data_IF_089029194777
#
_entry.id   IF_089029194777
#
_cell.length_a   1.000
_cell.length_b   1.000
_cell.length_c   1.000
_cell.angle_alpha   90.00
_cell.angle_beta   90.00
_cell.angle_gamma   90.00
#
_symmetry.space_group_name_H-M   'P 1'
#
loop_
_entity.id
_entity.type
_entity.pdbx_description
1 polymer ?
#
# COMPACT_ATOMS: atom_id res chain seq x y z
N UNK A 1 -72.92 -32.64 -29.19
CA UNK A 1 -73.28 -31.22 -29.79
C UNK A 1 -72.77 -30.44 -28.76
N UNK A 2 -71.79 -30.25 -28.67
CA UNK A 2 -71.22 -28.32 -27.99
C UNK A 2 -70.10 -28.35 -28.51
N UNK A 3 -70.04 -27.07 -28.70
CA UNK A 3 -68.81 -25.88 -29.80
C UNK A 3 -67.58 -25.98 -28.79
N UNK A 4 -66.57 -26.55 -29.37
CA UNK A 4 -65.16 -25.07 -28.90
C UNK A 4 -65.07 -24.39 -28.98
N UNK A 5 -65.00 -23.12 -28.42
CA UNK A 5 -64.58 -22.21 -27.72
C UNK A 5 -63.02 -21.76 -27.62
N UNK A 6 -62.47 -21.58 -28.57
CA UNK A 6 -61.07 -21.35 -28.38
C UNK A 6 -60.90 -19.83 -27.87
N UNK A 7 -59.96 -19.30 -26.59
CA UNK A 7 -59.79 -18.42 -25.96
C UNK A 7 -58.39 -17.92 -26.29
N UNK A 8 -58.11 -16.91 -26.62
CA UNK A 8 -56.62 -16.47 -26.95
C UNK A 8 -55.81 -16.18 -25.95
N UNK A 9 -54.27 -16.73 -26.78
CA UNK A 9 -53.25 -16.33 -26.10
C UNK A 9 -52.74 -15.21 -25.22
N UNK A 10 -53.24 -14.94 -24.14
CA UNK A 10 -53.17 -13.76 -23.34
C UNK A 10 -51.18 -13.21 -23.43
N UNK A 11 -51.14 -11.89 -24.16
CA UNK A 11 -49.93 -11.32 -24.16
C UNK A 11 -48.83 -12.04 -23.22
N UNK A 12 -47.90 -12.26 -22.71
CA UNK A 12 -46.64 -11.98 -22.29
C UNK A 12 -46.24 -10.42 -21.83
N UNK A 13 -46.58 -10.15 -20.62
CA UNK A 13 -46.05 -9.02 -20.25
C UNK A 13 -44.51 -9.46 -19.76
N UNK A 14 -43.79 -8.75 -21.03
CA UNK A 14 -42.37 -8.58 -20.78
C UNK A 14 -41.83 -7.23 -19.16
N UNK A 15 -41.84 -8.36 -17.97
CA UNK A 15 -41.18 -7.52 -17.08
C UNK A 15 -39.39 -6.95 -17.41
N UNK A 16 -39.69 -5.53 -17.76
CA UNK A 16 -38.12 -5.26 -17.52
C UNK A 16 -37.69 -5.39 -16.40
N UNK A 17 -37.06 -6.14 -15.97
CA UNK A 17 -36.09 -5.46 -15.13
C UNK A 17 -35.13 -4.34 -15.12
N UNK A 18 -35.40 -3.52 -14.71
CA UNK A 18 -34.81 -1.97 -14.56
C UNK A 18 -33.18 -2.55 -13.66
N UNK A 19 -32.21 -3.13 -14.40
CA UNK A 19 -31.04 -2.73 -14.00
C UNK A 19 -30.71 -1.47 -13.26
N UNK A 20 -31.07 -0.81 -12.09
CA UNK A 20 -30.76 0.04 -11.33
C UNK A 20 -29.16 -0.08 -11.31
N UNK A 21 -28.39 0.92 -11.87
CA UNK A 21 -27.09 0.91 -12.19
C UNK A 21 -26.84 1.51 -10.67
N UNK A 22 -26.95 0.80 -9.60
CA UNK A 22 -26.18 1.37 -8.24
C UNK A 22 -24.92 2.26 -9.02
N UNK A 23 -24.65 3.32 -9.07
CA UNK A 23 -23.21 4.06 -9.24
C UNK A 23 -23.06 3.35 -8.14
N UNK A 24 -22.07 3.25 -8.51
CA UNK A 24 -20.45 3.16 -7.95
C UNK A 24 -20.32 4.48 -7.52
N UNK A 25 -20.46 4.91 -6.44
CA UNK A 25 -20.34 6.60 -6.01
C UNK A 25 -18.88 6.67 -5.82
N UNK A 26 -18.10 7.03 -7.31
CA UNK A 26 -16.73 7.31 -7.35
C UNK A 26 -16.59 8.42 -6.22
N UNK A 27 -15.82 7.78 -5.71
CA UNK A 27 -15.43 8.82 -4.28
C UNK A 27 -14.43 9.68 -5.28
N UNK A 28 -14.76 11.23 -5.11
CA UNK A 28 -14.13 12.13 -6.55
C UNK A 28 -12.70 12.44 -6.29
N UNK A 29 -11.93 11.57 -5.95
CA UNK A 29 -10.60 11.16 -6.47
C UNK A 29 -10.48 11.66 -7.84
N UNK A 30 -9.41 12.98 -7.54
CA UNK A 30 -8.77 13.56 -8.75
C UNK A 30 -8.17 12.21 -9.21
N UNK A 31 -8.25 11.92 -10.87
CA UNK A 31 -6.82 11.31 -11.52
C UNK A 31 -5.90 11.44 -10.64
N UNK A 32 -5.11 10.44 -10.33
CA UNK A 32 -3.29 10.78 -9.92
C UNK A 32 -2.84 11.38 -11.01
N UNK A 33 -1.78 12.16 -11.00
CA UNK A 33 -1.36 12.79 -11.53
C UNK A 33 -0.16 11.43 -12.44
N UNK A 34 -0.36 11.63 -13.68
CA UNK A 34 0.74 10.54 -14.39
C UNK A 34 2.27 11.10 -14.24
N UNK A 35 2.58 10.44 -13.07
CA UNK A 35 4.16 10.57 -12.92
C UNK A 35 4.89 10.82 -14.52
N UNK A 36 5.77 11.39 -14.38
CA UNK A 36 6.24 11.19 -15.89
C UNK A 36 7.55 10.09 -15.33
N UNK A 37 7.17 9.04 -16.78
CA UNK A 37 8.28 7.93 -16.38
C UNK A 37 9.92 8.43 -16.33
N UNK A 38 10.36 7.82 -15.12
CA UNK A 38 11.69 8.58 -14.70
C UNK A 38 12.76 7.10 -14.87
N UNK A 39 12.15 6.54 -15.82
CA UNK A 39 13.54 5.41 -16.47
C UNK A 39 14.51 5.33 -16.54
N UNK A 40 15.36 6.58 -17.42
CA UNK A 40 16.58 6.82 -17.55
C UNK A 40 17.15 7.14 -15.64
N UNK A 41 16.49 7.69 -15.07
CA UNK A 41 17.41 8.10 -13.77
C UNK A 41 17.21 7.31 -12.45
N UNK A 42 16.13 5.87 -12.94
CA UNK A 42 16.32 5.34 -11.71
C UNK A 42 17.04 3.78 -12.19
N UNK A 43 17.40 3.96 -13.12
CA UNK A 43 17.84 2.45 -13.81
C UNK A 43 19.23 2.22 -12.84
N UNK A 44 19.43 0.70 -12.30
CA UNK A 44 19.85 0.73 -11.57
C UNK A 44 19.92 0.60 -10.13
N UNK A 45 19.11 1.57 -9.98
CA UNK A 45 18.90 1.73 -8.39
C UNK A 45 18.68 0.70 -7.48
N UNK A 46 19.19 0.29 -6.15
CA UNK A 46 18.00 -0.98 -5.33
C UNK A 46 17.54 0.12 -4.53
N UNK A 47 16.41 -0.85 -3.85
CA UNK A 47 15.36 -0.63 -3.29
C UNK A 47 14.75 -1.45 -2.06
N UNK A 48 15.31 -0.99 -1.29
CA UNK A 48 14.62 -1.94 -0.35
C UNK A 48 13.11 -2.09 0.50
N UNK A 49 12.73 -3.17 0.60
CA UNK A 49 11.29 -3.53 0.75
C UNK A 49 11.31 -4.28 2.02
N UNK A 50 11.00 -3.54 3.02
CA UNK A 50 10.82 -4.15 4.10
C UNK A 50 9.30 -4.93 5.01
N UNK A 51 9.23 -6.42 4.90
CA UNK A 51 7.99 -6.96 5.14
C UNK A 51 8.26 -8.12 6.26
N UNK A 52 7.12 -8.66 6.83
CA UNK A 52 6.86 -9.10 7.91
C UNK A 52 5.75 -10.37 7.36
N UNK A 53 5.82 -11.28 8.34
CA UNK A 53 4.45 -12.13 7.56
C UNK A 53 3.11 -11.63 8.11
N UNK A 54 2.49 -11.61 7.07
CA UNK A 54 0.81 -11.12 6.94
C UNK A 54 1.25 -9.17 6.77
N UNK A 55 2.01 -9.21 5.90
CA UNK A 55 2.08 -7.54 4.82
C UNK A 55 0.98 -8.06 4.14
N UNK A 56 0.65 -6.58 3.94
CA UNK A 56 -0.43 -6.28 2.85
C UNK A 56 0.06 -6.66 1.49
N UNK A 57 -0.74 -7.17 0.36
CA UNK A 57 0.00 -8.50 -0.50
C UNK A 57 0.01 -7.30 -1.66
N UNK A 58 -1.20 -7.03 -1.95
CA UNK A 58 -1.17 -5.62 -2.83
C UNK A 58 -0.37 -4.65 -3.10
N UNK A 59 -0.16 -3.73 -1.68
CA UNK A 59 0.57 -2.90 -1.35
C UNK A 59 2.03 -3.41 -1.60
N UNK A 60 2.58 -4.29 -1.40
CA UNK A 60 3.84 -5.14 -1.23
C UNK A 60 3.97 -5.81 -2.87
N UNK A 61 3.46 -6.34 -3.49
CA UNK A 61 3.18 -6.56 -4.59
C UNK A 61 3.04 -5.46 -5.78
N UNK A 62 3.03 -4.25 -5.75
CA UNK A 62 2.71 -3.20 -6.47
C UNK A 62 3.98 -2.85 -6.17
N UNK A 63 4.12 -2.26 -5.45
CA UNK A 63 5.71 -1.77 -4.72
C UNK A 63 7.00 -2.05 -5.68
N UNK A 64 7.08 -3.85 -5.58
CA UNK A 64 8.04 -4.61 -6.35
C UNK A 64 7.65 -3.94 -7.75
N UNK A 65 7.08 -4.35 -8.42
CA UNK A 65 6.49 -4.65 -9.97
C UNK A 65 6.85 -3.18 -10.44
N UNK A 66 5.97 -1.98 -9.67
CA UNK A 66 6.10 -0.66 -10.22
C UNK A 66 7.92 -0.03 -10.37
N UNK A 67 8.59 -0.72 -9.36
CA UNK A 67 10.01 -0.40 -8.87
C UNK A 67 10.87 -1.08 -10.11
N UNK A 68 10.11 -2.19 -10.53
CA UNK A 68 10.98 -2.98 -11.70
C UNK A 68 10.36 -2.41 -12.84
N UNK A 69 9.39 -1.69 -13.31
CA UNK A 69 8.86 -1.17 -14.41
C UNK A 69 9.63 0.32 -14.37
N UNK A 70 10.51 0.65 -13.68
CA UNK A 70 11.09 1.69 -14.15
C UNK A 70 12.88 1.31 -13.73
N UNK A 71 12.79 0.45 -14.03
CA UNK A 71 14.38 -0.37 -13.85
C UNK A 71 14.89 -0.02 -12.65
N UNK A 72 14.14 -0.53 -12.02
CA UNK A 72 15.21 -0.15 -10.08
C UNK A 72 14.78 -1.66 -9.69
N UNK A 73 16.10 -2.29 -8.77
CA UNK A 73 15.85 -3.41 -8.69
C UNK A 73 15.33 -3.09 -6.97
N UNK A 74 13.94 -4.13 -6.99
CA UNK A 74 13.77 -4.72 -5.81
C UNK A 74 14.03 -5.63 -5.14
N UNK A 75 14.44 -5.05 -3.68
CA UNK A 75 15.13 -6.17 -2.69
C UNK A 75 14.08 -6.38 -1.48
N UNK A 76 13.74 -7.83 -1.99
CA UNK A 76 12.55 -8.34 -0.74
C UNK A 76 13.16 -8.66 0.92
N UNK A 77 13.11 -7.90 1.84
CA UNK A 77 13.80 -8.18 3.15
C UNK A 77 12.90 -8.51 4.14
N UNK A 78 12.94 -9.68 4.85
CA UNK A 78 12.11 -10.04 6.55
C UNK A 78 13.43 -10.21 7.07
N UNK A 79 13.21 -11.18 8.28
CA UNK A 79 13.75 -11.72 9.62
C UNK A 79 14.80 -12.63 9.39
N UNK A 80 13.65 -13.53 8.31
CA UNK A 80 14.73 -14.86 8.20
C UNK A 80 14.43 -14.71 6.00
N UNK A 81 15.38 -15.08 5.17
CA UNK A 81 15.43 -15.47 3.89
C UNK A 81 14.55 -16.68 3.98
N UNK A 82 12.94 -16.69 3.84
CA UNK A 82 12.03 -17.81 2.83
C UNK A 82 10.89 -17.12 2.32
N UNK A 83 9.84 -18.21 2.22
CA UNK A 83 8.53 -17.58 1.93
C UNK A 83 7.85 -17.39 2.72
N UNK A 84 7.45 -15.45 2.66
CA UNK A 84 6.19 -15.33 3.20
C UNK A 84 4.96 -15.45 3.14
N UNK A 85 3.81 -15.21 4.13
CA UNK A 85 2.49 -15.52 3.75
C UNK A 85 2.23 -14.10 3.84
N UNK A 86 1.47 -13.34 2.71
CA UNK A 86 0.80 -12.35 2.79
C UNK A 86 -0.45 -12.32 2.98
N UNK A 87 -1.17 -11.11 3.40
CA UNK A 87 -2.75 -11.08 3.32
C UNK A 87 -3.29 -10.51 2.77
N UNK A 88 -4.50 -10.60 2.42
CA UNK A 88 -5.60 -9.40 1.51
C UNK A 88 -6.53 -8.42 2.43
N UNK A 89 -6.19 -7.11 2.20
CA UNK A 89 -7.32 -6.56 3.09
C UNK A 89 -8.23 -5.81 2.53
N UNK A 90 -9.56 -6.32 2.14
CA UNK A 90 -10.52 -5.94 1.72
C UNK A 90 -11.74 -5.13 1.89
N UNK A 91 -11.68 -3.88 1.64
CA UNK A 91 -12.71 -2.48 2.38
C UNK A 91 -14.61 -2.55 2.08
N UNK A 92 -14.67 -3.57 2.17
CA UNK A 92 -16.35 -4.09 2.03
C UNK A 92 -16.99 -3.15 2.84
N UNK A 93 -18.30 -2.00 2.16
CA UNK A 93 -18.81 -1.31 3.10
C UNK A 93 -19.91 -1.68 4.20
N UNK A 94 -20.39 -2.44 4.31
CA UNK A 94 -20.88 -3.56 5.27
C UNK A 94 -20.11 -3.08 6.60
N UNK A 95 -18.94 -3.09 6.69
CA UNK A 95 -17.85 -3.29 8.26
C UNK A 95 -17.11 -1.86 8.09
N UNK A 96 -17.18 -2.17 8.97
CA UNK A 96 -16.61 -0.54 9.81
C UNK A 96 -14.97 -0.66 9.21
N UNK A 97 -14.73 -1.90 9.37
CA UNK A 97 -12.54 -1.97 9.40
C UNK A 97 -12.73 -2.77 8.04
N UNK A 98 -11.59 -3.15 7.56
CA UNK A 98 -11.23 -4.03 6.04
C UNK A 98 -11.24 -5.75 7.04
N UNK A 99 -11.80 -6.34 6.07
CA UNK A 99 -11.42 -7.99 6.01
C UNK A 99 -10.19 -8.34 5.87
N UNK A 100 -9.90 -9.52 6.19
CA UNK A 100 -8.72 -10.25 6.25
C UNK A 100 -8.56 -11.95 5.55
N UNK A 101 -8.33 -12.07 4.67
CA UNK A 101 -8.03 -13.36 3.88
C UNK A 101 -6.29 -13.33 3.89
N UNK A 102 -6.16 -14.90 3.48
CA UNK A 102 -4.61 -15.13 3.09
C UNK A 102 -4.37 -14.87 1.81
N UNK A 103 -3.04 -14.43 1.54
CA UNK A 103 -2.90 -14.04 0.16
C UNK A 103 -1.83 -14.40 -0.39
N UNK A 104 -1.06 -14.01 -1.29
CA UNK A 104 -0.43 -14.62 -2.10
C UNK A 104 0.91 -14.70 -1.33
N UNK A 105 1.94 -15.51 -1.52
CA UNK A 105 3.15 -16.05 -0.80
C UNK A 105 4.13 -15.19 -1.69
N UNK A 106 5.38 -14.08 -0.84
CA UNK A 106 6.81 -13.77 -1.62
C UNK A 106 7.52 -14.10 -1.39
N UNK A 107 8.83 -14.53 -2.30
CA UNK A 107 9.89 -15.09 -2.05
C UNK A 107 11.12 -13.50 -1.34
N UNK A 108 11.71 -13.76 -0.13
CA UNK A 108 12.11 -12.85 0.50
C UNK A 108 13.83 -13.11 -0.43
N UNK A 109 14.73 -12.06 -0.25
CA UNK A 109 16.07 -12.22 -1.10
C UNK A 109 17.06 -11.71 0.22
N UNK A 110 17.03 -11.20 1.34
CA UNK A 110 17.99 -10.56 2.25
C UNK A 110 17.20 -10.64 3.59
N UNK A 111 17.98 -11.33 4.53
CA UNK A 111 17.55 -11.22 6.04
C UNK A 111 18.31 -9.76 6.63
N UNK A 112 17.40 -9.11 7.63
CA UNK A 112 17.46 -7.98 8.36
C UNK A 112 18.74 -7.59 8.38
N UNK A 113 19.30 -8.93 9.56
CA UNK A 113 20.75 -8.54 9.64
C UNK A 113 21.75 -8.51 9.05
N UNK A 114 21.36 -9.27 7.35
CA UNK A 114 22.54 -8.36 6.86
C UNK A 114 22.58 -7.64 5.43
N UNK A 115 21.34 -6.73 5.97
CA UNK A 115 21.16 -5.39 5.29
C UNK A 115 22.18 -4.71 5.25
N UNK A 116 22.72 -4.43 4.82
CA UNK A 116 23.63 -3.09 4.24
C UNK A 116 22.69 -1.73 3.55
N UNK A 117 22.50 -0.97 4.81
CA UNK A 117 21.27 0.20 4.54
C UNK A 117 21.75 1.37 2.78
N UNK A 118 23.55 1.51 3.30
CA UNK A 118 23.88 2.09 2.35
C UNK A 118 24.03 1.91 0.84
N UNK A 119 24.11 0.22 0.49
CA UNK A 119 23.96 -0.44 -0.76
C UNK A 119 21.97 -0.06 -1.19
N UNK A 120 21.34 0.60 -0.72
CA UNK A 120 20.15 0.69 -1.37
C UNK A 120 19.75 2.80 -1.19
N UNK A 121 19.25 2.80 -2.50
CA UNK A 121 18.70 4.65 -2.39
C UNK A 121 17.67 4.79 -2.46
N UNK A 122 16.57 3.88 -2.01
CA UNK A 122 15.84 3.82 -0.64
C UNK A 122 15.04 2.68 -0.29
N UNK A 123 14.09 2.93 1.00
CA UNK A 123 13.28 2.02 1.68
C UNK A 123 11.58 2.05 1.63
N UNK A 124 10.98 1.33 1.27
CA UNK A 124 9.96 0.99 0.99
C UNK A 124 9.21 -0.12 2.25
N UNK A 125 7.88 0.48 2.93
CA UNK A 125 7.39 -0.33 3.86
C UNK A 125 6.00 -0.40 3.81
N UNK A 126 5.38 -1.83 2.98
CA UNK A 126 3.93 -1.94 3.16
C UNK A 126 3.16 -2.43 4.29
N UNK A 127 2.31 -1.78 4.50
CA UNK A 127 0.91 -2.12 5.50
C UNK A 127 0.85 -3.76 5.65
N UNK A 128 -0.37 -4.11 6.06
CA UNK A 128 -1.09 -5.26 6.94
C UNK A 128 -0.48 -5.11 8.24
N UNK A 129 0.10 -6.61 8.68
CA UNK A 129 0.09 -7.13 9.76
C UNK A 129 1.67 -7.01 10.04
N UNK A 130 2.38 -6.95 9.20
CA UNK A 130 3.73 -7.09 9.05
C UNK A 130 4.78 -6.09 9.67
N UNK A 131 4.36 -4.62 9.55
CA UNK A 131 4.49 -3.56 10.48
C UNK A 131 4.18 -3.67 12.07
N UNK A 132 3.42 -4.36 12.96
CA UNK A 132 3.26 -4.72 14.12
C UNK A 132 4.41 -5.65 14.35
N UNK A 133 4.78 -6.66 13.60
CA UNK A 133 6.09 -7.45 13.88
C UNK A 133 7.23 -6.90 13.94
N UNK A 134 7.54 -6.50 12.48
CA UNK A 134 8.86 -6.19 12.35
C UNK A 134 9.40 -5.32 13.15
N UNK A 135 8.83 -3.74 13.62
CA UNK A 135 8.81 -2.90 14.71
C UNK A 135 9.64 -3.29 15.49
N UNK A 136 9.49 -4.63 15.86
CA UNK A 136 10.06 -5.20 16.88
C UNK A 136 11.61 -5.48 16.85
N UNK A 137 12.30 -5.48 15.56
CA UNK A 137 13.31 -6.08 15.21
C UNK A 137 14.56 -4.82 15.19
N UNK A 138 15.57 -5.06 16.07
CA UNK A 138 16.47 -3.77 16.22
C UNK A 138 17.11 -3.63 14.75
N UNK A 139 17.60 -4.62 13.96
CA UNK A 139 17.73 -4.45 12.93
C UNK A 139 16.92 -3.50 11.75
N UNK A 140 15.76 -3.95 11.84
CA UNK A 140 14.75 -2.73 10.83
C UNK A 140 14.87 -1.23 11.50
N UNK A 141 14.50 -1.74 12.81
CA UNK A 141 14.67 0.16 13.50
C UNK A 141 16.09 0.82 13.14
N UNK A 142 17.01 0.28 13.04
CA UNK A 142 18.72 0.77 12.58
C UNK A 142 18.58 1.09 11.11
N UNK A 143 18.01 0.15 10.03
CA UNK A 143 17.49 0.87 9.02
C UNK A 143 16.71 1.57 8.68
N UNK A 144 15.35 1.74 9.08
CA UNK A 144 14.90 3.10 9.20
C UNK A 144 15.18 4.39 9.81
N UNK A 145 16.57 4.14 10.57
CA UNK A 145 16.62 5.35 11.30
C UNK A 145 17.94 5.91 9.92
N UNK A 146 18.54 4.96 9.30
CA UNK A 146 19.83 5.16 8.12
C UNK A 146 19.07 6.32 7.22
N UNK A 147 17.77 5.62 6.44
CA UNK A 147 17.50 6.27 6.02
C UNK A 147 16.59 7.99 6.32
N UNK A 148 16.05 7.81 7.64
CA UNK A 148 15.29 9.18 8.10
C UNK A 148 16.21 10.01 8.41
N UNK A 149 17.68 9.74 9.29
CA UNK A 149 18.23 10.48 9.78
C UNK A 149 19.43 10.91 8.55
N UNK A 150 18.83 10.50 7.28
CA UNK A 150 19.62 10.97 6.63
C UNK A 150 19.06 11.64 5.76
N UNK A 151 17.94 11.53 6.02
CA UNK A 151 17.14 12.61 4.86
C UNK A 151 16.73 11.50 3.29
N UNK A 152 17.10 10.37 3.29
CA UNK A 152 16.95 9.26 2.34
C UNK A 152 15.71 9.25 1.59
N UNK A 153 15.55 9.02 0.40
CA UNK A 153 13.79 8.24 0.38
C UNK A 153 13.43 7.09 0.85
N UNK A 154 11.88 7.15 1.79
CA UNK A 154 11.43 6.27 2.47
C UNK A 154 10.13 6.64 2.45
N UNK A 155 8.99 5.79 1.64
CA UNK A 155 8.17 5.29 1.84
C UNK A 155 7.31 4.28 2.90
N UNK A 156 6.21 4.49 3.32
CA UNK A 156 5.38 4.11 3.90
C UNK A 156 4.05 3.71 3.87
N UNK A 157 3.42 3.14 3.80
CA UNK A 157 1.72 2.91 3.70
C UNK A 157 1.21 2.36 4.52
N UNK A 158 -0.67 2.45 4.82
CA UNK A 158 -1.01 1.63 5.63
C UNK A 158 -0.49 1.92 7.07
N UNK A 159 -0.36 0.93 7.67
CA UNK A 159 0.36 0.49 8.89
C UNK A 159 1.95 0.67 8.54
N UNK A 160 2.33 0.58 7.74
CA UNK A 160 4.10 1.18 7.86
C UNK A 160 4.37 1.73 7.88
N UNK A 161 4.02 3.07 8.61
CA UNK A 161 4.44 4.19 9.63
C UNK A 161 5.04 4.22 10.94
N UNK A 162 3.85 3.07 11.29
CA UNK A 162 4.59 2.89 12.86
C UNK A 162 5.68 2.42 12.95
N UNK A 163 6.51 1.35 11.67
CA UNK A 163 7.69 1.04 12.21
C UNK A 163 8.87 2.39 11.93
N UNK A 164 8.38 3.72 11.31
CA UNK A 164 8.87 4.89 10.95
C UNK A 164 9.02 5.41 12.90
N UNK A 165 7.69 5.79 13.41
CA UNK A 165 7.33 6.16 14.73
C UNK A 165 8.00 5.37 16.05
N UNK A 166 8.59 3.73 15.40
CA UNK A 166 9.34 3.04 16.63
C UNK A 166 10.87 3.04 16.51
N UNK A 167 10.92 3.62 15.10
CA UNK A 167 12.87 3.80 15.11
C UNK A 167 12.99 5.52 15.49
N UNK A 168 12.36 6.09 14.79
CA UNK A 168 12.56 8.22 15.09
C UNK A 168 11.38 8.94 15.82
N UNK A 169 11.60 9.55 16.48
CA UNK A 169 10.67 10.69 16.43
C UNK A 169 10.22 11.63 15.38
N UNK A 170 8.80 11.74 15.59
CA UNK A 170 7.54 11.93 13.96
C UNK A 170 7.42 13.53 14.16
N UNK A 171 7.78 14.21 15.44
CA UNK A 171 7.39 15.10 15.81
C UNK A 171 7.54 16.47 14.93
N UNK A 172 5.75 16.68 14.78
CA UNK A 172 5.95 18.00 13.30
C UNK A 172 5.91 17.38 12.00
N UNK A 173 5.86 16.26 11.84
CA UNK A 173 5.78 15.52 10.63
C UNK A 173 4.45 15.48 10.29
N UNK A 174 4.06 15.71 8.44
CA UNK A 174 2.88 15.41 8.15
C UNK A 174 2.77 13.81 7.44
N UNK A 175 2.26 12.84 8.23
CA UNK A 175 2.28 11.41 8.23
C UNK A 175 0.32 11.09 7.54
N UNK A 176 0.17 10.79 6.36
CA UNK A 176 -1.08 9.56 5.75
C UNK A 176 -0.69 8.11 6.48
N UNK A 177 -1.93 7.34 6.94
CA UNK A 177 -1.70 6.74 7.03
C UNK A 177 -2.91 5.95 7.25
N UNK A 178 -3.25 4.55 7.55
CA UNK A 178 -4.53 3.75 7.87
C UNK A 178 -5.20 4.50 8.93
N UNK A 179 -6.76 4.80 8.66
CA UNK A 179 -7.49 5.84 9.87
C UNK A 179 -7.33 5.00 11.18
N UNK A 180 -7.10 3.83 11.02
CA UNK A 180 -7.17 2.77 12.51
C UNK A 180 -5.98 3.26 13.16
N UNK A 181 -5.14 3.38 12.51
CA UNK A 181 -4.05 3.94 13.58
C UNK A 181 -3.46 5.68 13.90
N UNK A 182 -4.47 6.11 13.06
CA UNK A 182 -4.23 7.86 13.50
C UNK A 182 -3.98 8.32 14.81
N UNK A 183 -4.63 7.59 15.78
CA UNK A 183 -4.30 7.92 17.12
C UNK A 183 -2.84 7.46 17.55
N UNK A 184 -1.93 6.78 16.87
CA UNK A 184 -0.43 6.14 17.59
C UNK A 184 0.08 7.11 17.07
N UNK A 185 -0.19 7.89 15.00
CA UNK A 185 0.57 8.95 14.35
C UNK A 185 0.19 10.12 15.13
N UNK A 186 -0.74 10.48 15.79
CA UNK A 186 -0.88 11.79 16.80
C UNK A 186 -0.10 11.62 17.99
N UNK A 187 -0.16 10.90 18.36
CA UNK A 187 0.44 10.79 19.78
C UNK A 187 1.97 10.35 19.80
N UNK A 188 2.83 9.91 18.38
CA UNK A 188 4.15 10.00 18.32
C UNK A 188 4.41 11.43 17.54
N UNK A 189 3.36 12.67 17.59
CA UNK A 189 3.70 13.96 17.76
C UNK A 189 3.36 14.26 16.49
N UNK A 190 3.05 13.25 15.00
CA UNK A 190 2.74 14.11 13.73
C UNK A 190 1.60 14.56 13.95
N UNK A 191 1.51 15.00 12.64
CA UNK A 191 0.41 15.41 12.27
C UNK A 191 -0.62 14.62 11.16
N UNK A 192 -1.86 13.95 11.84
CA UNK A 192 -2.31 12.89 10.56
C UNK A 192 -3.12 13.66 9.55
N UNK A 193 -2.93 13.45 8.18
CA UNK A 193 -3.05 13.94 7.25
C UNK A 193 -4.06 12.91 6.37
N UNK A 194 -5.35 13.03 5.97
CA UNK A 194 -6.23 12.28 5.68
C UNK A 194 -6.35 12.61 3.86
N UNK A 195 -5.16 12.24 3.33
CA UNK A 195 -5.12 12.31 2.16
C UNK A 195 -4.11 11.06 0.93
N UNK A 196 -4.25 10.84 -0.08
CA UNK A 196 -4.15 9.62 -0.39
C UNK A 196 -2.58 9.38 -0.60
N UNK A 197 -1.44 10.42 -0.94
CA UNK A 197 -0.17 10.13 -0.46
C UNK A 197 0.25 11.51 -0.06
N UNK A 198 1.22 11.64 0.63
CA UNK A 198 1.49 12.53 1.60
C UNK A 198 3.21 12.85 1.30
N UNK A 199 3.82 13.90 0.68
CA UNK A 199 5.33 14.05 1.18
C UNK A 199 5.47 14.67 2.10
N UNK A 200 6.63 14.81 2.91
CA UNK A 200 7.45 15.36 3.76
C UNK A 200 9.13 15.29 3.75
N UNK A 201 9.47 15.87 3.05
CA UNK A 201 11.23 15.96 2.63
C UNK A 201 11.09 14.92 2.07
N UNK A 202 11.67 13.93 2.65
CA UNK A 202 11.96 12.90 1.54
C UNK A 202 11.12 11.05 2.10
N UNK A 203 10.26 11.70 2.90
CA UNK A 203 9.19 10.63 3.35
C UNK A 203 7.98 10.92 2.77
N UNK A 204 7.70 9.53 1.99
CA UNK A 204 6.38 9.73 1.55
C UNK A 204 5.58 8.25 1.97
N UNK A 205 4.45 8.94 2.18
CA UNK A 205 3.44 8.24 3.29
C UNK A 205 1.85 8.05 2.44
N UNK A 206 0.87 7.18 2.74
CA UNK A 206 -0.76 7.04 1.99
C UNK A 206 -0.91 5.91 3.28
N UNK A 207 -2.50 6.13 2.50
CA UNK A 207 -3.56 5.28 3.95
C UNK A 207 -3.51 4.17 3.25
N UNK A 208 -3.57 3.02 2.11
CA UNK A 208 -3.39 2.02 1.60
C UNK A 208 -3.34 1.85 0.58
N UNK A 209 -3.66 0.45 -0.14
CA UNK A 209 -3.40 0.03 -1.41
C UNK A 209 -4.43 0.70 -2.38
N UNK A 210 -5.84 1.17 -2.04
CA UNK A 210 -6.44 1.88 -3.01
C UNK A 210 -5.91 3.60 -3.61
N UNK A 211 -4.66 3.92 -2.73
CA UNK A 211 -4.12 4.94 -2.35
C UNK A 211 -2.13 5.02 -3.45
N UNK A 212 -2.58 3.69 -3.82
CA UNK A 212 -1.25 2.92 -4.64
C UNK A 212 -0.68 3.84 -6.03
N UNK A 213 -1.84 4.62 -6.82
CA UNK A 213 -1.63 5.09 -7.42
C UNK A 213 -1.40 6.47 -7.79
N UNK A 214 -1.37 7.09 -6.34
CA UNK A 214 -1.08 8.28 -5.79
C UNK A 214 0.68 8.10 -5.29
N UNK A 215 0.75 7.32 -4.36
CA UNK A 215 1.76 6.68 -3.67
C UNK A 215 3.37 6.38 -4.32
N UNK A 216 2.94 5.50 -4.92
CA UNK A 216 4.25 5.19 -5.73
C UNK A 216 4.71 6.45 -6.83
N UNK A 217 4.25 6.94 -8.11
CA UNK A 217 4.40 7.98 -8.65
C UNK A 217 5.40 9.12 -7.74
N UNK A 218 4.95 9.77 -6.22
CA UNK A 218 5.44 10.67 -5.37
C UNK A 218 6.86 9.89 -4.96
N UNK A 219 6.59 8.44 -4.78
CA UNK A 219 8.09 7.97 -4.25
C UNK A 219 9.33 7.50 -5.23
N UNK A 220 8.80 7.91 -6.30
CA UNK A 220 9.92 7.63 -7.70
C UNK A 220 10.23 9.00 -7.71
N UNK A 221 9.56 9.85 -8.24
CA UNK A 221 9.93 11.47 -7.67
C UNK A 221 10.93 11.46 -6.84
N UNK A 222 10.47 11.60 -5.51
CA UNK A 222 11.72 11.47 -4.88
C UNK A 222 12.89 10.57 -4.31
N UNK A 223 12.13 9.67 -5.00
CA UNK A 223 13.87 8.31 -5.32
C UNK A 223 14.40 9.10 -7.04
N UNK A 224 14.18 9.94 -7.74
CA UNK A 224 14.68 10.64 -8.68
C UNK A 224 15.74 11.65 -8.44
N UNK A 225 15.34 12.34 -7.18
CA UNK A 225 16.16 13.60 -6.74
C UNK A 225 15.22 14.62 -6.88
#
# INVERSE_FOLDING_TARGET
>A
MSRHQSQGISRRRALAVSLGAAGLAALGAKPAPAGTPQRGKLKGKRVLVAVGEFSEGMETYYMVYRLMEEGVEPVVAAAEVKRLQMVVHDFEPKYSNYTEKLGYQIETQIAYKDVKPADYAGLLIPGGRGPEEIRQYKEVLEIVGHFYDGGLPLGAMCHGPQVIYAARPVKGRRIAAYHGIRADVERAGATFVDEPAVVDGRLVTSRGWPDLPYFMPLFLDVLAG
#
